data_IF_928440090212
#
_entry.id   IF_928440090212
#
_cell.length_a   1.000
_cell.length_b   1.000
_cell.length_c   1.000
_cell.angle_alpha   90.00
_cell.angle_beta   90.00
_cell.angle_gamma   90.00
#
_symmetry.space_group_name_H-M   'P 1'
#
loop_
_entity.id
_entity.type
_entity.pdbx_description
1 polymer ?
#
# COMPACT_ATOMS: atom_id res chain seq x y z
N UNK A 1 26.18 -11.61 23.93
CA UNK A 1 25.20 -10.46 22.91
C UNK A 1 23.85 -10.45 22.58
N UNK A 2 23.01 -9.86 23.09
CA UNK A 2 21.74 -10.14 22.53
C UNK A 2 21.56 -9.25 21.05
N UNK A 3 21.18 -10.60 20.04
CA UNK A 3 20.56 -9.86 18.44
C UNK A 3 19.43 -9.23 18.94
N UNK A 4 19.06 -8.24 18.77
CA UNK A 4 17.80 -7.27 18.87
C UNK A 4 16.80 -7.61 17.85
N UNK A 5 15.95 -8.33 18.05
CA UNK A 5 14.51 -8.83 16.97
C UNK A 5 14.51 -7.69 16.67
N UNK A 6 15.04 -6.90 15.52
CA UNK A 6 14.24 -6.06 14.56
C UNK A 6 13.26 -6.13 13.69
N UNK A 7 12.93 -6.84 13.83
CA UNK A 7 11.64 -7.81 12.62
C UNK A 7 10.02 -7.47 13.48
N UNK A 8 10.51 -6.73 14.70
CA UNK A 8 9.15 -6.27 15.55
C UNK A 8 8.91 -4.23 15.62
N UNK A 9 9.03 -3.53 14.62
CA UNK A 9 8.53 -2.27 14.57
C UNK A 9 7.37 -2.80 14.67
N UNK A 10 6.40 -1.70 15.23
CA UNK A 10 4.77 -1.85 15.83
C UNK A 10 4.52 -1.52 14.04
N UNK A 11 3.38 -2.31 13.88
CA UNK A 11 2.16 -1.17 12.46
C UNK A 11 1.93 -0.14 12.96
N UNK A 12 1.55 0.91 12.12
CA UNK A 12 0.43 1.78 12.68
C UNK A 12 -1.29 1.04 12.96
N UNK A 13 -1.74 1.92 14.12
CA UNK A 13 -2.94 1.14 14.34
C UNK A 13 -4.10 1.65 13.41
N UNK A 14 -3.56 1.98 12.29
CA UNK A 14 -4.97 1.48 11.23
C UNK A 14 -4.90 0.68 10.59
N UNK A 15 -3.19 0.18 10.29
CA UNK A 15 -2.84 -1.16 9.56
C UNK A 15 -2.96 -2.49 10.67
N UNK A 16 -2.82 -2.38 11.60
CA UNK A 16 -3.27 -3.20 12.68
C UNK A 16 -4.77 -3.53 12.74
N UNK A 17 -5.74 -2.63 12.91
CA UNK A 17 -7.37 -2.75 12.88
C UNK A 17 -7.77 -3.15 11.43
N UNK A 18 -7.18 -2.80 10.56
CA UNK A 18 -7.73 -3.28 9.07
C UNK A 18 -7.31 -4.94 8.87
N UNK A 19 -5.57 -4.94 9.74
CA UNK A 19 -5.50 -6.60 9.45
C UNK A 19 -6.29 -7.37 10.49
N UNK A 20 -6.96 -7.37 11.19
CA UNK A 20 -7.84 -7.73 12.20
C UNK A 20 -9.40 -8.06 11.69
N UNK A 21 -9.78 -6.44 11.13
CA UNK A 21 -11.19 -6.58 11.28
C UNK A 21 -11.68 -7.16 9.23
N UNK A 22 -11.10 -6.19 8.31
CA UNK A 22 -11.51 -7.04 7.05
C UNK A 22 -11.58 -8.22 6.25
N UNK A 23 -10.60 -9.23 7.25
CA UNK A 23 -10.37 -10.73 7.12
C UNK A 23 -11.99 -11.13 7.04
N UNK A 24 -12.68 -10.29 8.02
CA UNK A 24 -14.04 -11.13 9.25
C UNK A 24 -14.74 -10.42 8.17
N UNK A 25 -15.05 -8.90 7.79
CA UNK A 25 -15.43 -8.43 6.50
C UNK A 25 -15.90 -8.96 5.03
N UNK A 26 -14.68 -9.11 4.96
CA UNK A 26 -14.53 -9.78 3.75
C UNK A 26 -15.47 -11.18 3.29
N UNK A 27 -15.34 -12.28 4.68
CA UNK A 27 -16.11 -13.33 4.67
C UNK A 27 -17.58 -13.29 4.84
N UNK A 28 -18.24 -12.15 5.18
CA UNK A 28 -19.30 -12.08 4.97
C UNK A 28 -19.97 -10.99 3.98
N UNK A 29 -18.85 -10.28 3.29
CA UNK A 29 -19.48 -9.56 1.85
C UNK A 29 -19.21 -10.60 0.44
N UNK A 30 -18.41 -11.71 0.70
CA UNK A 30 -17.85 -12.73 -0.36
C UNK A 30 -18.90 -13.43 -1.19
N UNK A 31 -20.19 -13.88 -0.59
CA UNK A 31 -21.30 -14.70 -1.20
C UNK A 31 -22.14 -13.18 -1.39
N UNK A 32 -22.14 -12.32 -1.42
CA UNK A 32 -22.78 -11.17 -1.92
C UNK A 32 -22.05 -10.50 -3.12
N UNK A 33 -20.69 -11.33 -3.65
CA UNK A 33 -19.90 -10.61 -4.79
C UNK A 33 -18.93 -9.37 -4.26
N UNK A 34 -18.78 -8.69 -3.09
CA UNK A 34 -18.10 -7.87 -2.51
C UNK A 34 -16.79 -8.04 -1.99
N UNK A 35 -16.36 -7.62 -2.10
CA UNK A 35 -14.84 -7.99 -1.49
C UNK A 35 -14.20 -6.90 -0.35
N UNK A 36 -12.89 -7.19 0.55
CA UNK A 36 -12.65 -7.03 1.80
C UNK A 36 -11.13 -6.68 1.44
N UNK A 37 -10.96 -7.94 0.96
CA UNK A 37 -9.33 -8.50 1.09
C UNK A 37 -8.89 -8.83 -0.62
N UNK A 38 -7.48 -8.25 -1.02
CA UNK A 38 -7.83 -8.82 -2.50
C UNK A 38 -6.35 -9.31 -2.63
N UNK A 39 -6.12 -9.98 -3.63
CA UNK A 39 -4.49 -10.24 -3.95
C UNK A 39 -3.97 -9.27 -4.51
N UNK A 40 -2.43 -9.02 -4.23
CA UNK A 40 -1.82 -7.92 -4.50
C UNK A 40 -1.09 -8.43 -5.95
N UNK A 41 -1.81 -7.73 -7.20
CA UNK A 41 -0.80 -8.11 -8.60
C UNK A 41 0.75 -7.66 -8.46
N UNK A 42 1.20 -8.27 -9.55
CA UNK A 42 2.87 -8.12 -9.51
C UNK A 42 3.12 -7.27 -10.20
N UNK A 43 2.12 -6.48 -11.58
CA UNK A 43 2.80 -4.97 -12.20
C UNK A 43 1.95 -3.97 -11.67
N UNK A 44 2.00 -4.12 -10.01
CA UNK A 44 2.12 -3.15 -9.26
C UNK A 44 3.29 -3.13 -8.47
N UNK A 45 4.33 -3.62 -8.72
CA UNK A 45 5.55 -3.32 -8.41
C UNK A 45 6.51 -2.36 -8.49
N UNK A 46 6.87 -1.99 -7.36
CA UNK A 46 7.61 -0.90 -7.32
C UNK A 46 9.04 -1.36 -7.94
N UNK A 47 9.38 -1.55 -6.36
CA UNK A 47 10.83 -2.57 -6.04
C UNK A 47 10.97 -2.50 -4.64
N UNK A 48 12.00 -2.90 -4.21
CA UNK A 48 12.62 -3.21 -2.65
C UNK A 48 12.98 -2.16 -1.87
N UNK A 49 13.08 -1.67 -1.04
CA UNK A 49 13.65 -0.18 -0.30
C UNK A 49 14.16 -0.85 0.54
N UNK A 50 15.63 -0.48 1.35
CA UNK A 50 16.21 -0.89 2.15
C UNK A 50 15.84 0.27 3.45
N UNK A 51 14.38 0.24 3.96
CA UNK A 51 13.95 1.23 4.81
C UNK A 51 13.22 -0.38 5.73
N UNK A 52 13.18 0.48 7.05
CA UNK A 52 11.80 0.31 7.99
C UNK A 52 10.44 0.13 7.66
N UNK A 53 9.58 -0.12 8.61
CA UNK A 53 8.12 0.28 7.69
C UNK A 53 8.19 2.07 8.45
N UNK A 54 8.21 1.93 9.70
CA UNK A 54 8.66 3.53 10.57
C UNK A 54 9.31 4.74 9.03
N UNK A 55 10.55 4.17 9.11
CA UNK A 55 11.62 5.01 8.10
C UNK A 55 10.46 5.09 6.71
N UNK A 56 10.09 4.34 5.89
CA UNK A 56 9.51 4.07 4.77
C UNK A 56 8.44 5.50 5.17
N UNK A 57 7.45 5.29 5.97
CA UNK A 57 6.00 5.91 6.38
C UNK A 57 6.80 7.59 6.58
N UNK A 58 7.94 7.70 7.28
CA UNK A 58 8.16 9.32 7.17
C UNK A 58 8.65 9.67 6.03
N UNK A 59 9.17 8.96 5.09
CA UNK A 59 9.38 9.19 3.33
C UNK A 59 8.34 9.46 2.60
N UNK A 60 7.26 8.68 2.97
CA UNK A 60 6.01 8.69 2.16
C UNK A 60 5.50 10.08 2.58
N UNK A 61 5.28 10.35 4.01
CA UNK A 61 4.81 12.05 4.68
C UNK A 61 5.37 12.44 3.82
N UNK A 62 6.82 12.98 3.77
CA UNK A 62 7.76 13.90 3.19
C UNK A 62 7.04 13.64 1.55
N UNK A 63 6.62 13.27 0.44
CA UNK A 63 6.12 12.85 -0.42
C UNK A 63 4.49 12.96 -0.85
N UNK A 64 4.03 13.86 0.57
CA UNK A 64 2.71 14.06 0.74
C UNK A 64 1.96 12.92 1.23
N UNK A 65 2.35 11.63 0.87
CA UNK A 65 1.30 10.57 1.37
C UNK A 65 0.14 10.58 2.41
N UNK A 66 -0.55 10.32 3.02
CA UNK A 66 -1.93 10.06 3.80
C UNK A 66 -2.26 8.87 3.64
N UNK A 67 -2.00 7.94 4.97
CA UNK A 67 -2.67 6.89 5.09
C UNK A 67 -4.10 6.34 4.64
N UNK A 68 -4.46 5.73 3.97
CA UNK A 68 -5.46 5.33 3.04
C UNK A 68 -6.55 3.97 4.36
N UNK A 69 -7.69 4.23 4.98
CA UNK A 69 -8.55 3.70 5.23
C UNK A 69 -9.53 2.45 4.74
N UNK A 70 -9.70 3.09 3.69
CA UNK A 70 -11.04 2.28 3.04
C UNK A 70 -10.37 1.64 1.90
N UNK A 71 -9.58 1.05 1.55
CA UNK A 71 -8.64 -0.23 1.20
C UNK A 71 -9.09 -1.50 1.14
N UNK A 72 -8.91 -2.20 0.25
CA UNK A 72 -9.01 -3.26 1.05
C UNK A 72 -7.44 -3.76 1.09
N UNK A 73 -7.83 -4.73 2.09
CA UNK A 73 -6.55 -5.24 2.72
C UNK A 73 -6.09 -6.10 1.82
N UNK A 74 -4.79 -5.76 1.15
CA UNK A 74 -3.87 -6.19 0.03
C UNK A 74 -3.03 -7.55 0.79
N UNK A 75 -3.14 -8.65 0.21
CA UNK A 75 -2.38 -10.02 0.36
C UNK A 75 -1.54 -10.32 -0.77
N UNK A 76 0.03 -10.31 -0.16
CA UNK A 76 0.75 -11.01 -1.20
C UNK A 76 0.68 -12.49 -1.55
N UNK A 77 1.28 -12.49 -2.19
CA UNK A 77 1.42 -14.20 -3.48
C UNK A 77 1.74 -14.87 -1.96
N UNK A 78 2.30 -15.06 -1.53
CA UNK A 78 2.99 -15.91 -0.33
C UNK A 78 2.35 -15.65 0.87
N UNK A 79 1.22 -15.09 0.80
CA UNK A 79 0.21 -14.87 1.90
C UNK A 79 0.79 -13.51 2.87
N UNK A 80 1.49 -13.21 2.67
CA UNK A 80 1.92 -12.04 3.88
C UNK A 80 0.78 -11.29 3.86
N UNK A 81 0.25 -10.14 4.67
CA UNK A 81 -0.12 -9.20 4.52
C UNK A 81 0.10 -7.97 4.76
N UNK A 82 -0.63 -6.81 3.86
CA UNK A 82 0.42 -5.30 3.71
C UNK A 82 0.25 -4.77 4.96
N UNK A 83 1.71 -4.00 5.26
CA UNK A 83 2.28 -3.51 6.35
C UNK A 83 1.81 -1.74 6.50
N UNK A 84 1.49 -1.73 5.16
CA UNK A 84 0.55 -0.09 4.95
C UNK A 84 -0.13 -0.02 3.69
N UNK A 85 -0.64 0.72 3.73
CA UNK A 85 -1.65 1.19 2.87
C UNK A 85 -1.98 2.66 2.94
N UNK A 86 -1.47 3.73 1.46
CA UNK A 86 -0.74 4.95 1.39
C UNK A 86 -1.64 5.62 0.29
N UNK A 87 -2.19 6.99 0.44
CA UNK A 87 -2.09 7.45 -0.63
C UNK A 87 -2.21 8.95 -0.90
N UNK A 88 -1.53 9.00 -2.14
CA UNK A 88 -1.37 10.31 -2.40
C UNK A 88 -2.06 11.33 -3.80
N UNK A 89 -3.02 12.41 -3.27
CA UNK A 89 -3.54 13.06 -3.89
C UNK A 89 -3.08 14.50 -4.33
N UNK A 90 -3.29 15.42 -5.47
CA UNK A 90 -3.13 16.38 -5.88
C UNK A 90 -3.30 17.52 -5.07
N UNK A 91 -4.90 17.28 -4.56
CA UNK A 91 -5.70 18.02 -3.76
C UNK A 91 -7.04 17.25 -3.35
N UNK A 92 -8.03 17.00 -2.54
CA UNK A 92 -9.07 16.50 -1.78
C UNK A 92 -9.96 16.25 -3.08
N UNK A 93 -10.14 17.12 -3.73
CA UNK A 93 -11.01 16.77 -4.92
C UNK A 93 -10.62 16.39 -6.32
N UNK A 94 -9.44 15.75 -6.15
CA UNK A 94 -8.71 15.15 -7.31
C UNK A 94 -9.47 13.75 -7.50
N UNK A 95 -9.81 13.71 -8.88
CA UNK A 95 -10.54 12.01 -9.34
C UNK A 95 -9.79 11.00 -9.05
N UNK A 96 -8.26 11.17 -9.58
CA UNK A 96 -7.56 10.27 -9.32
C UNK A 96 -5.96 10.32 -8.35
N UNK A 97 -5.79 9.57 -7.56
CA UNK A 97 -4.96 9.07 -6.47
C UNK A 97 -3.70 8.19 -7.18
N UNK A 98 -2.82 7.94 -6.42
CA UNK A 98 -1.58 7.31 -6.29
C UNK A 98 -1.88 6.53 -4.61
N UNK A 99 -2.07 5.37 -5.00
CA UNK A 99 -2.05 4.46 -4.13
C UNK A 99 -0.86 3.17 -3.67
N UNK A 100 -0.66 3.17 -2.60
CA UNK A 100 1.01 2.31 -2.45
C UNK A 100 0.58 1.59 -0.95
N UNK A 101 0.96 0.16 -1.70
CA UNK A 101 0.85 -1.28 -0.60
C UNK A 101 2.22 -1.23 -0.28
N UNK A 102 2.68 -1.82 0.98
CA UNK A 102 3.77 -2.09 1.37
C UNK A 102 3.72 -3.20 1.90
N UNK A 103 5.01 -4.36 2.19
CA UNK A 103 4.56 -5.72 2.49
C UNK A 103 6.28 -5.30 3.10
N UNK A 104 6.50 -6.63 4.26
CA UNK A 104 7.58 -7.00 5.02
C UNK A 104 8.43 -7.89 3.89
N UNK A 105 9.50 -7.28 3.90
CA UNK A 105 10.65 -8.86 2.52
C UNK A 105 11.45 -9.62 3.90
N UNK A 106 11.52 -8.86 5.17
CA UNK A 106 12.37 -9.49 6.35
C UNK A 106 13.65 -8.09 6.35
N UNK A 107 14.36 -8.56 7.88
CA UNK A 107 15.23 -7.43 8.24
C UNK A 107 14.51 -6.18 7.96
N UNK A 108 15.44 -5.04 7.16
CA UNK A 108 15.28 -4.29 7.33
C UNK A 108 14.82 -3.40 5.76
N UNK A 109 13.98 -4.57 4.74
CA UNK A 109 13.28 -4.21 3.88
C UNK A 109 11.78 -4.39 3.60
N UNK A 110 11.67 -3.83 2.70
CA UNK A 110 10.08 -3.07 2.26
C UNK A 110 9.89 -3.56 0.94
N UNK A 111 8.62 -4.34 0.36
CA UNK A 111 8.18 -4.08 -0.82
C UNK A 111 7.59 -3.56 -1.08
N UNK A 112 7.30 -2.44 -2.14
CA UNK A 112 6.76 -1.29 -2.46
C UNK A 112 5.88 -1.82 -3.54
N UNK A 113 4.45 -1.70 -3.88
CA UNK A 113 3.86 -1.83 -4.71
C UNK A 113 2.91 -0.34 -4.69
N UNK A 114 2.65 -0.58 -5.91
CA UNK A 114 1.70 0.88 -6.60
C UNK A 114 1.10 0.88 -7.83
N UNK A 115 -0.48 1.40 -7.45
CA UNK A 115 -1.00 1.91 -8.97
C UNK A 115 -1.69 3.33 -8.90
N UNK A 116 -2.15 4.07 -9.94
CA UNK A 116 -3.25 4.74 -10.04
C UNK A 116 -4.58 4.66 -10.43
N UNK A 117 -5.54 4.87 -9.38
CA UNK A 117 -6.92 4.57 -9.60
C UNK A 117 -7.67 5.94 -8.90
N UNK A 118 -9.62 5.79 -9.41
CA UNK A 118 -10.34 6.85 -9.21
C UNK A 118 -9.95 7.48 -7.73
N UNK A 119 -9.75 8.05 -6.97
CA UNK A 119 -10.42 8.73 -5.49
C UNK A 119 -10.84 8.39 -5.17
N UNK A 120 -11.07 7.61 -3.91
CA UNK A 120 -12.27 6.43 -3.20
C UNK A 120 -13.29 8.48 -2.72
N UNK A 121 -12.47 9.64 -2.19
CA UNK A 121 -13.49 10.51 -1.64
C UNK A 121 -14.45 11.28 -2.56
N UNK A 122 -13.93 11.10 -4.40
CA UNK A 122 -14.94 11.79 -4.88
C UNK A 122 -15.20 10.60 -5.54
N UNK A 123 -15.15 9.44 -6.44
CA UNK A 123 -15.58 8.62 -6.90
C UNK A 123 -15.40 7.32 -6.11
N UNK A 124 -16.29 6.78 -5.20
CA UNK A 124 -16.00 5.97 -3.95
C UNK A 124 -16.48 4.04 -4.65
N UNK A 125 -17.36 4.47 -5.62
CA UNK A 125 -17.84 3.43 -6.40
C UNK A 125 -16.92 2.97 -7.28
N UNK A 126 -16.41 3.96 -7.91
CA UNK A 126 -15.14 3.79 -9.18
C UNK A 126 -14.06 3.07 -8.87
N UNK A 127 -13.80 3.43 -7.43
CA UNK A 127 -12.38 3.34 -6.48
C UNK A 127 -12.58 1.72 -6.43
N UNK A 128 -13.78 1.71 -5.85
CA UNK A 128 -14.20 0.16 -5.50
C UNK A 128 -14.18 -0.87 -6.34
N UNK A 129 -14.69 -0.43 -7.50
CA UNK A 129 -14.93 -1.31 -8.53
C UNK A 129 -13.51 -1.66 -9.36
N UNK A 130 -12.46 -0.82 -9.33
CA UNK A 130 -11.12 -0.95 -9.07
C UNK A 130 -11.26 -0.32 -10.86
N UNK A 131 -11.99 0.47 -11.39
CA UNK A 131 -12.36 1.01 -13.15
C UNK A 131 -11.15 1.98 -13.14
N UNK A 132 -10.56 1.94 -14.13
CA UNK A 132 -9.38 2.56 -14.46
C UNK A 132 -8.22 2.26 -13.93
N UNK A 133 -7.94 1.20 -13.00
CA UNK A 133 -6.93 0.86 -12.35
C UNK A 133 -6.00 0.82 -13.16
N UNK A 134 -4.34 1.36 -12.88
CA UNK A 134 -3.66 1.48 -13.74
C UNK A 134 -2.04 1.62 -13.10
N UNK A 135 -1.50 0.33 -12.95
CA UNK A 135 -0.40 -0.04 -12.72
C UNK A 135 0.80 0.27 -13.13
N UNK A 136 0.98 0.51 -14.42
CA UNK A 136 1.76 1.11 -14.95
C UNK A 136 2.32 2.75 -14.93
N UNK A 137 1.38 3.60 -14.88
CA UNK A 137 1.32 4.93 -14.05
C UNK A 137 1.39 4.76 -12.90
N UNK A 138 1.04 4.28 -12.31
CA UNK A 138 1.16 4.27 -11.00
C UNK A 138 3.04 3.70 -10.37
N UNK A 139 2.97 2.90 -10.73
CA UNK A 139 4.51 2.59 -11.13
C UNK A 139 5.82 3.17 -11.12
N UNK A 140 5.13 3.96 -12.58
CA UNK A 140 6.42 4.92 -12.75
C UNK A 140 5.92 6.10 -11.82
N UNK A 141 5.51 6.59 -11.85
CA UNK A 141 4.79 7.51 -11.12
C UNK A 141 5.61 7.68 -9.47
N UNK A 142 5.42 6.08 -8.41
CA UNK A 142 6.37 5.88 -7.56
C UNK A 142 7.59 6.02 -7.50
N UNK A 143 8.32 5.48 -9.04
CA UNK A 143 9.58 5.30 -8.58
C UNK A 143 10.57 6.94 -9.19
N UNK A 144 9.69 7.61 -9.78
CA UNK A 144 9.79 9.15 -10.12
C UNK A 144 9.67 10.03 -8.50
N UNK A 145 9.05 9.49 -7.54
CA UNK A 145 9.19 10.19 -6.53
C UNK A 145 10.43 9.47 -5.78
N UNK A 146 10.38 8.43 -5.13
CA UNK A 146 11.31 8.19 -4.52
C UNK A 146 12.84 8.54 -5.01
N UNK A 147 12.73 8.48 -7.03
CA UNK A 147 14.25 8.95 -7.33
C UNK A 147 14.40 10.15 -6.78
N UNK A 148 13.43 11.02 -6.93
CA UNK A 148 13.78 12.63 -6.58
C UNK A 148 13.83 13.12 -5.58
N UNK A 149 13.33 11.74 -4.54
CA UNK A 149 13.57 11.96 -3.01
C UNK A 149 14.96 11.47 -2.22
N UNK A 150 15.79 10.85 -3.64
CA UNK A 150 17.25 10.29 -3.56
C UNK A 150 16.95 9.11 -2.22
N UNK A 151 15.22 8.02 -2.52
CA UNK A 151 15.31 6.71 -2.00
C UNK A 151 15.73 5.78 -2.54
N UNK A 152 16.44 5.09 -2.30
CA UNK A 152 17.44 3.63 -3.30
C UNK A 152 16.28 2.47 -3.22
N UNK A 153 16.11 2.39 -4.52
CA UNK A 153 15.52 0.85 -4.59
C UNK A 153 15.85 0.07 -5.76
N UNK A 154 15.58 -1.61 -5.48
CA UNK A 154 15.41 -2.55 -6.03
C UNK A 154 15.01 -2.77 -6.80
N UNK A 155 14.83 -3.68 -8.09
CA UNK A 155 13.95 -4.11 -9.09
C UNK A 155 14.32 -5.34 -9.13
N UNK A 156 14.08 -6.09 -8.23
CA UNK A 156 14.40 -8.05 -8.84
C UNK A 156 13.46 -8.93 -8.95
#
# INVERSE_FOLDING_TARGET
>A
MAATDDSRQPLDLTTRLRRRVLPTVHRIKEPLGGFATCTQHPDEYVGTVDRTVSEFRTDLEAMSFTPEPVASLKIHRDGRLSAGSWVRRRSPLSSRQLHVALFRAGGERLEVFAHSEYSWLRHPYRHYTAEGWDTEAGVRRMRSLLSARGVAFSIE
#
